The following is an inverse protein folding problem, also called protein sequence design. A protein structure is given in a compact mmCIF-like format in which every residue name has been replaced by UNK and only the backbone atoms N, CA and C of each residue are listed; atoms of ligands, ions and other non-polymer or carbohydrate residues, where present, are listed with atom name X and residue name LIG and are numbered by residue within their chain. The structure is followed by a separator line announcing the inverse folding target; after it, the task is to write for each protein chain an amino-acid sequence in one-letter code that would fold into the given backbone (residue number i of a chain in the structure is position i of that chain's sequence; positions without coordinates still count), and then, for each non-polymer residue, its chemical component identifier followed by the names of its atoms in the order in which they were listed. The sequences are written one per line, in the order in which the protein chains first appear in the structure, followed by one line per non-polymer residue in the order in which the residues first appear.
data_IF_601090338302
#
_entry.id   IF_601090338302
#
_cell.length_a   1.000
_cell.length_b   1.000
_cell.length_c   1.000
_cell.angle_alpha   90.00
_cell.angle_beta   90.00
_cell.angle_gamma   90.00
#
_symmetry.space_group_name_H-M   'P 1'
#
loop_
_entity.id
_entity.type
_entity.pdbx_description
1 polymer ?
#
# COMPACT_ATOMS: atom_id res chain seq x y z
N UNK A 1 2.50 -4.17 -3.01
CA UNK A 1 3.72 -3.40 -3.32
C UNK A 1 5.24 -4.66 -4.12
N UNK A 2 5.06 -4.40 -4.91
CA UNK A 2 6.46 -5.75 -5.93
C UNK A 2 7.50 -4.88 -6.11
N UNK A 3 8.47 -5.29 -5.97
CA UNK A 3 9.96 -5.16 -6.58
C UNK A 3 10.40 -5.53 -7.91
N UNK A 4 9.48 -6.47 -8.35
CA UNK A 4 9.33 -6.96 -9.74
C UNK A 4 7.94 -7.39 -9.98
N UNK A 5 7.51 -7.85 -10.83
CA UNK A 5 6.07 -8.25 -11.35
C UNK A 5 5.78 -9.88 -11.19
N UNK A 6 6.90 -10.50 -10.17
CA UNK A 6 7.22 -12.10 -10.14
C UNK A 6 7.27 -12.10 -8.55
N UNK A 7 8.08 -10.82 -8.10
CA UNK A 7 8.44 -10.97 -6.76
C UNK A 7 6.70 -10.64 -5.76
N UNK A 8 6.95 -11.31 -4.82
CA UNK A 8 5.99 -11.58 -3.06
C UNK A 8 5.65 -10.30 -3.10
N UNK A 9 4.49 -9.94 -2.91
CA UNK A 9 4.53 -8.55 -1.87
C UNK A 9 4.85 -7.83 -0.95
N UNK A 10 5.44 -6.71 -0.61
CA UNK A 10 6.17 -6.45 0.65
C UNK A 10 4.91 -6.41 1.19
N UNK A 11 3.52 -5.52 1.26
CA UNK A 11 2.84 -5.46 2.09
C UNK A 11 1.42 -5.67 0.40
N UNK A 12 0.34 -6.15 1.02
CA UNK A 12 -0.91 -5.86 -0.20
C UNK A 12 -2.13 -5.16 0.68
N UNK A 13 -2.47 -4.54 0.24
CA UNK A 13 -4.50 -3.88 0.85
C UNK A 13 -5.23 -4.04 -0.16
N UNK A 14 -6.14 -4.85 0.34
CA UNK A 14 -7.86 -4.96 -0.46
C UNK A 14 -8.94 -4.21 0.11
N UNK A 15 -9.26 -3.39 -0.57
CA UNK A 15 -10.41 -3.16 -0.39
C UNK A 15 -11.89 -3.42 -1.34
N UNK A 16 -12.94 -3.71 -0.43
CA UNK A 16 -14.19 -3.80 -1.01
C UNK A 16 -15.72 -3.20 -0.47
N UNK A 17 -16.46 -2.17 -1.05
CA UNK A 17 -17.80 -2.14 -0.66
C UNK A 17 -18.94 -3.34 -0.97
N UNK A 18 -19.35 -4.01 0.25
CA UNK A 18 -20.13 -5.48 0.25
C UNK A 18 -21.20 -5.48 1.25
N UNK A 19 -22.14 -5.21 1.08
CA UNK A 19 -23.69 -6.06 2.32
C UNK A 19 -23.30 -4.51 2.87
N UNK A 20 -23.31 -3.55 2.71
CA UNK A 20 -23.51 -1.95 3.36
C UNK A 20 -22.23 -1.79 4.43
N UNK A 21 -21.07 -2.61 3.84
CA UNK A 21 -20.01 -2.10 4.11
C UNK A 21 -18.58 -2.30 3.92
N UNK A 22 -17.62 -1.83 4.30
CA UNK A 22 -16.13 -1.86 3.97
C UNK A 22 -15.44 -2.74 4.25
N UNK A 23 -14.95 -3.67 3.68
CA UNK A 23 -13.80 -4.68 4.18
C UNK A 23 -12.58 -4.38 3.56
N UNK A 24 -11.39 -4.09 4.40
CA UNK A 24 -10.44 -3.82 4.14
C UNK A 24 -9.37 -4.56 4.85
N UNK A 25 -8.55 -5.70 4.15
CA UNK A 25 -7.82 -6.47 4.28
C UNK A 25 -6.01 -5.91 4.10
N UNK A 26 -5.68 -6.41 5.07
CA UNK A 26 -4.00 -5.98 5.12
C UNK A 26 -3.20 -7.57 5.17
N UNK A 27 -2.38 -7.95 3.96
CA UNK A 27 -1.92 -9.09 3.93
C UNK A 27 -0.22 -8.92 3.59
N UNK A 28 0.31 -9.51 3.77
CA UNK A 28 2.09 -10.08 3.70
C UNK A 28 2.46 -8.90 4.81
N UNK A 29 2.03 -8.99 6.06
CA UNK A 29 2.74 -8.56 7.08
C UNK A 29 3.71 -9.29 7.75
N UNK A 30 4.24 -10.19 7.52
CA UNK A 30 4.79 -11.37 7.77
C UNK A 30 3.96 -12.09 9.26
N UNK A 31 2.80 -11.76 9.07
CA UNK A 31 1.62 -12.50 9.96
C UNK A 31 0.94 -12.61 9.08
N UNK A 32 -0.62 -13.11 9.80
CA UNK A 32 -1.39 -13.17 9.23
C UNK A 32 -2.56 -12.36 8.08
N UNK A 33 -2.91 -12.16 7.58
CA UNK A 33 -3.60 -11.17 6.81
C UNK A 33 -5.43 -10.73 7.77
N UNK A 34 -5.13 -9.45 8.21
CA UNK A 34 -5.93 -8.86 9.19
C UNK A 34 -7.63 -8.68 7.99
N UNK A 35 -8.65 -8.95 8.42
CA UNK A 35 -10.05 -8.12 7.90
C UNK A 35 -9.97 -6.73 8.92
N UNK A 36 -10.53 -5.90 8.28
CA UNK A 36 -11.16 -4.71 9.06
C UNK A 36 -12.41 -4.70 8.42
N UNK A 37 -13.40 -4.70 9.19
CA UNK A 37 -14.58 -4.41 8.90
C UNK A 37 -15.26 -3.33 9.45
N UNK A 38 -16.24 -2.90 9.33
CA UNK A 38 -17.63 -2.24 9.36
C UNK A 38 -16.83 -0.47 10.12
N UNK A 39 -17.03 -0.82 11.72
CA UNK A 39 -15.92 0.83 12.69
C UNK A 39 -15.12 -0.10 12.54
N UNK A 40 -14.66 -1.14 12.64
CA UNK A 40 -12.79 -1.36 12.88
C UNK A 40 -11.58 -0.47 12.00
N UNK A 41 -12.41 -0.26 10.52
CA UNK A 41 -11.81 0.36 9.68
C UNK A 41 -12.44 1.94 9.67
N UNK A 42 -13.23 2.19 10.16
CA UNK A 42 -13.73 4.07 10.47
C UNK A 42 -14.26 4.08 9.03
N UNK A 43 -14.58 3.44 8.29
CA UNK A 43 -15.41 3.98 7.18
C UNK A 43 -17.25 3.42 7.46
N UNK A 44 -18.01 4.20 6.99
CA UNK A 44 -19.10 4.04 7.13
C UNK A 44 -20.35 4.37 5.91
N UNK A 45 -19.75 5.11 5.05
CA UNK A 45 -20.22 5.47 4.01
C UNK A 45 -19.87 4.89 2.87
N UNK A 46 -20.57 4.30 1.93
CA UNK A 46 -19.99 3.73 0.18
C UNK A 46 -19.09 5.01 -0.23
N UNK A 47 -19.18 6.04 0.00
CA UNK A 47 -18.34 7.06 -0.43
C UNK A 47 -17.38 8.05 0.69
N UNK A 48 -16.51 7.26 1.37
CA UNK A 48 -15.93 7.54 2.51
C UNK A 48 -15.53 9.29 2.67
N UNK A 49 -15.70 9.92 3.83
CA UNK A 49 -15.07 11.34 3.65
C UNK A 49 -13.84 11.32 3.95
N UNK A 50 -12.88 12.84 3.86
CA UNK A 50 -11.71 12.42 4.44
C UNK A 50 -11.29 12.17 5.64
N UNK A 51 -12.26 12.45 6.46
CA UNK A 51 -12.10 12.37 8.08
C UNK A 51 -12.77 10.70 8.45
N UNK A 52 -12.98 9.94 7.59
CA UNK A 52 -13.24 8.64 7.43
C UNK A 52 -11.87 7.88 6.68
N UNK A 53 -11.47 8.51 5.77
CA UNK A 53 -10.13 8.15 5.25
C UNK A 53 -9.04 8.18 6.39
N UNK A 54 -9.03 9.27 6.72
CA UNK A 54 -7.96 9.29 8.02
C UNK A 54 -7.92 8.17 9.31
N UNK A 55 -9.45 8.18 9.38
CA UNK A 55 -9.88 6.79 10.16
C UNK A 55 -9.29 5.56 10.18
N UNK A 56 -9.69 5.58 8.85
CA UNK A 56 -8.90 3.95 8.33
C UNK A 56 -7.37 4.08 7.91
N UNK A 57 -6.83 5.41 7.82
CA UNK A 57 -5.07 5.25 8.04
C UNK A 57 -4.72 4.79 9.57
N UNK A 58 -5.34 5.93 10.03
CA UNK A 58 -4.77 5.24 11.98
C UNK A 58 -5.30 3.78 12.16
N UNK A 59 -6.58 2.87 11.86
CA UNK A 59 -6.87 2.07 12.05
C UNK A 59 -5.59 0.99 11.24
N UNK A 60 -4.99 0.69 10.11
CA UNK A 60 -4.35 0.20 9.71
C UNK A 60 -3.05 0.47 10.20
N UNK A 61 -2.27 1.46 10.82
CA UNK A 61 -1.00 1.71 11.33
C UNK A 61 -0.84 1.26 12.44
N UNK A 62 -2.36 1.00 13.69
CA UNK A 62 -2.14 0.41 14.57
C UNK A 62 -1.73 -1.38 14.70
N UNK A 63 -2.16 -2.07 13.46
CA UNK A 63 -2.13 -3.37 13.17
C UNK A 63 -0.79 -3.57 13.26
N UNK A 64 -0.42 -4.58 13.84
CA UNK A 64 0.96 -5.30 14.67
C UNK A 64 1.54 -5.56 12.69
N UNK A 65 2.71 -5.83 12.55
CA UNK A 65 3.49 -5.57 11.42
C UNK A 65 5.03 -6.54 11.63
N UNK A 66 5.29 -7.46 10.94
CA UNK A 66 6.42 -7.95 11.17
C UNK A 66 7.53 -7.62 10.10
N UNK A 67 8.74 -7.66 10.72
CA UNK A 67 9.96 -7.87 9.63
C UNK A 67 10.56 -9.36 8.89
N UNK A 68 10.62 -8.96 7.88
CA UNK A 68 11.41 -10.09 6.63
C UNK A 68 12.37 -9.71 6.11
N UNK A 69 13.48 -10.59 5.43
CA UNK A 69 14.11 -10.26 4.15
C UNK A 69 13.58 -9.27 3.18
N UNK A 70 12.05 -9.12 2.81
CA UNK A 70 11.39 -8.51 1.86
C UNK A 70 11.13 -6.52 2.14
N UNK A 71 11.62 -6.90 3.99
CA UNK A 71 11.34 -5.26 4.46
C UNK A 71 11.03 -5.40 6.10
N UNK A 72 11.33 -4.38 6.23
CA UNK A 72 10.83 -4.25 7.65
C UNK A 72 9.55 -3.49 8.47
N UNK A 73 9.11 -3.70 9.66
CA UNK A 73 7.85 -3.13 10.56
C UNK A 73 7.45 -2.10 10.22
N UNK A 74 8.35 -1.42 10.28
CA UNK A 74 8.11 0.13 10.26
C UNK A 74 8.11 1.09 8.70
N UNK A 75 8.86 0.11 7.70
CA UNK A 75 8.57 0.21 6.60
C UNK A 75 6.91 0.03 5.77
N UNK A 76 6.61 -1.16 6.34
CA UNK A 76 4.96 -1.85 6.45
C UNK A 76 3.81 -1.16 6.87
N UNK A 77 4.19 -0.12 8.32
CA UNK A 77 3.53 0.86 8.76
C UNK A 77 3.04 1.77 7.86
N UNK A 78 4.75 2.49 7.37
CA UNK A 78 4.37 3.79 6.68
C UNK A 78 3.72 3.47 5.63
N UNK A 79 3.70 2.63 4.42
CA UNK A 79 3.24 2.32 3.40
C UNK A 79 1.74 2.41 3.47
N UNK A 80 1.39 1.39 4.81
CA UNK A 80 -0.12 0.71 4.95
C UNK A 80 -1.31 1.82 4.77
N UNK A 81 -0.91 2.74 5.00
CA UNK A 81 -1.98 4.02 5.51
C UNK A 81 -1.93 4.70 3.69
N UNK A 82 -1.15 4.73 3.02
CA UNK A 82 -1.76 4.89 1.72
C UNK A 82 -1.93 4.59 0.84
N UNK A 83 -1.54 2.91 0.76
CA UNK A 83 -2.06 1.91 0.09
C UNK A 83 -3.30 1.49 0.25
N UNK A 84 -3.91 1.73 1.81
CA UNK A 84 -5.34 1.39 2.25
C UNK A 84 -6.41 2.36 1.83
N UNK A 85 -6.07 3.34 1.46
CA UNK A 85 -6.23 4.86 1.14
C UNK A 85 -6.46 5.08 -0.59
N UNK A 86 -5.77 4.36 -0.95
CA UNK A 86 -5.78 4.17 -2.80
C UNK A 86 -6.24 3.07 -3.08
N UNK A 87 -6.33 1.54 -1.76
CA UNK A 87 -7.59 0.75 -2.20
C UNK A 87 -8.75 1.44 -2.40
N UNK A 88 -9.31 1.69 -1.22
CA UNK A 88 -10.59 2.35 -0.97
C UNK A 88 -11.42 3.10 -1.98
N UNK A 89 -10.31 4.49 -2.54
CA UNK A 89 -10.27 5.46 -3.39
C UNK A 89 -10.90 5.02 -4.69
N UNK A 90 -10.12 3.80 -5.01
CA UNK A 90 -10.36 3.41 -6.18
C UNK A 90 -11.64 2.53 -5.93
N UNK A 91 -11.87 1.69 -5.17
CA UNK A 91 -13.22 1.37 -5.24
C UNK A 91 -14.26 1.93 -4.76
N UNK A 92 -13.91 2.79 -4.09
CA UNK A 92 -15.40 3.87 -4.20
C UNK A 92 -15.29 5.12 -5.57
N UNK A 93 -14.46 5.11 -6.41
CA UNK A 93 -14.22 5.98 -7.28
C UNK A 93 -14.31 7.34 -6.82
N UNK A 94 -14.02 7.70 -5.51
CA UNK A 94 -13.57 9.29 -5.35
C UNK A 94 -12.27 10.00 -5.52
N UNK A 95 -12.11 10.93 -5.85
CA UNK A 95 -10.88 11.84 -5.97
C UNK A 95 -10.54 12.18 -4.37
N UNK A 96 -9.15 12.44 -4.25
CA UNK A 96 -8.86 12.78 -3.03
C UNK A 96 -8.81 14.62 -3.16
N UNK A 97 -8.43 15.22 -2.21
CA UNK A 97 -8.01 16.93 -2.19
C UNK A 97 -6.82 16.46 -2.30
N UNK A 98 -6.59 17.26 -2.52
CA UNK A 98 -4.60 18.17 -2.48
C UNK A 98 -4.00 17.89 -1.27
N UNK A 99 -5.07 18.51 -0.49
CA UNK A 99 -4.55 18.34 0.79
C UNK A 99 -4.16 17.02 1.38
N UNK A 100 -5.01 16.33 1.21
CA UNK A 100 -5.16 14.91 1.59
C UNK A 100 -3.55 13.92 0.89
N UNK A 101 -3.72 14.10 -0.55
CA UNK A 101 -2.95 13.90 -1.21
C UNK A 101 -1.26 13.90 -1.00
N UNK A 102 -1.06 15.05 -0.29
CA UNK A 102 0.00 15.84 0.50
C UNK A 102 0.34 15.18 1.31
N UNK A 103 -0.65 14.83 2.46
CA UNK A 103 -0.50 14.53 4.08
C UNK A 103 -0.03 12.68 3.77
N UNK A 104 -0.35 12.34 2.36
CA UNK A 104 -0.42 11.01 1.59
C UNK A 104 1.54 10.87 1.73
N UNK A 105 1.52 11.50 0.67
CA UNK A 105 3.05 11.91 -0.03
C UNK A 105 3.99 12.38 1.31
N UNK A 106 3.85 12.92 2.03
CA UNK A 106 5.16 13.05 2.98
C UNK A 106 5.36 11.87 4.01
N UNK A 107 4.73 10.68 3.45
CA UNK A 107 5.41 8.78 3.67
C UNK A 107 6.34 9.07 2.73
N UNK A 108 7.30 9.66 2.51
CA UNK A 108 8.51 9.49 1.43
C UNK A 108 8.90 7.95 1.90
N UNK A 109 8.40 6.88 1.07
CA UNK A 109 9.27 6.09 0.15
C UNK A 109 10.72 6.63 0.16
N UNK A 110 11.81 6.09 0.34
CA UNK A 110 12.93 6.66 0.36
C UNK A 110 13.14 6.33 -1.20
N UNK A 111 12.82 6.95 -2.12
CA UNK A 111 13.49 6.71 -3.45
C UNK A 111 14.88 6.31 -3.24
N UNK A 112 14.75 4.90 -3.79
CA UNK A 112 15.97 4.02 -4.17
C UNK A 112 16.52 5.17 -4.92
N UNK A 113 17.57 5.83 -4.86
CA UNK A 113 18.08 6.32 -5.61
C UNK A 113 18.27 5.72 -7.07
N UNK A 114 17.60 6.18 -8.10
CA UNK A 114 17.26 5.05 -9.32
C UNK A 114 18.47 4.88 -10.20
N UNK A 115 19.46 5.24 -9.60
CA UNK A 115 20.57 5.31 -10.11
C UNK A 115 21.92 4.52 -10.10
N UNK A 116 21.46 3.82 -8.31
CA UNK A 116 22.35 2.62 -8.22
C UNK A 116 21.79 1.66 -8.52
N UNK A 117 20.85 1.32 -9.33
CA UNK A 117 20.06 0.25 -9.74
C UNK A 117 19.99 0.40 -11.39
N UNK A 118 20.35 1.18 -11.66
CA UNK A 118 21.00 0.91 -13.50
C UNK A 118 21.26 -0.38 -13.74
N UNK A 119 20.71 -0.88 -14.21
CA UNK A 119 21.35 -2.52 -14.81
C UNK A 119 22.85 -1.64 -15.72
N UNK A 120 23.78 -1.77 -15.01
CA UNK A 120 25.20 -1.70 -15.79
C UNK A 120 24.90 -3.11 -16.63
N UNK A 121 24.86 -2.60 -18.00
CA UNK A 121 25.05 -3.31 -19.23
C UNK A 121 26.57 -4.31 -18.58
N UNK A 122 26.26 -5.39 -18.85
CA UNK A 122 27.27 -6.17 -18.72
C UNK A 122 27.91 -5.74 -19.57
N UNK A 123 29.13 -5.37 -20.19
CA UNK A 123 30.04 -5.20 -21.04
C UNK A 123 30.04 -6.49 -21.81
N UNK A 124 29.94 -6.88 -22.77
CA UNK A 124 30.22 -7.65 -23.81
C UNK A 124 28.84 -8.57 -23.84
N UNK A 125 27.37 -8.35 -23.87
CA UNK A 125 26.24 -9.02 -24.17
C UNK A 125 25.54 -8.13 -25.20
N UNK A 126 25.73 -8.33 -26.35
CA UNK A 126 25.04 -7.73 -27.15
C UNK A 126 23.53 -7.76 -27.25
N UNK A 127 22.84 -6.87 -27.23
CA UNK A 127 21.29 -7.14 -27.05
C UNK A 127 20.92 -7.58 -28.32
N UNK A 128 21.21 -7.97 -29.38
CA UNK A 128 20.80 -8.87 -30.01
C UNK A 128 20.99 -10.40 -30.16
N UNK A 129 21.51 -10.99 -29.25
CA UNK A 129 21.20 -12.98 -28.94
C UNK A 129 20.51 -12.89 -28.33
N UNK A 130 19.70 -12.10 -27.46
CA UNK A 130 18.57 -12.82 -27.17
C UNK A 130 17.23 -12.48 -27.90
N UNK A 131 16.72 -13.52 -28.84
CA UNK A 131 15.46 -14.20 -29.26
C UNK A 131 15.02 -14.75 -28.65
#
# INVERSE_FOLDING_TARGET
MRKAATDFPSLNVTAAWWNNSWHVTVGARPLRATLLQGEACGLTAEQPSEDELRALAASVRALSYGTNLWGSADYRRRISAPLAIHAVRRAAGIELSAALARELETVQVPKFATDEYSCRRVPGVDSNEVR
#
